data_IF_005158745403
#
_entry.id   IF_005158745403
#
_cell.length_a   1.000
_cell.length_b   1.000
_cell.length_c   1.000
_cell.angle_alpha   90.00
_cell.angle_beta   90.00
_cell.angle_gamma   90.00
#
_symmetry.space_group_name_H-M   'P 1'
#
loop_
_entity.id
_entity.type
_entity.pdbx_description
1 polymer ?
#
# COMPACT_ATOMS: atom_id res chain seq x y z
N UNK A 1 -13.31 15.00 -34.25
CA UNK A 1 -12.83 15.32 -33.21
C UNK A 1 -13.86 14.79 -32.08
N UNK A 2 -13.50 12.98 -32.12
CA UNK A 2 -14.22 12.30 -30.76
C UNK A 2 -13.86 12.97 -29.55
N UNK A 3 -14.96 12.97 -28.83
CA UNK A 3 -14.81 13.44 -27.16
C UNK A 3 -14.53 12.07 -26.72
N UNK A 4 -13.16 11.91 -26.10
CA UNK A 4 -13.07 10.80 -24.86
C UNK A 4 -14.11 11.51 -23.75
N UNK A 5 -15.15 10.47 -23.81
CA UNK A 5 -15.50 10.63 -22.43
C UNK A 5 -14.80 9.76 -21.47
N UNK A 6 -14.03 10.54 -20.63
CA UNK A 6 -13.73 10.07 -19.51
C UNK A 6 -14.94 10.50 -18.51
N UNK A 7 -15.26 9.12 -18.60
CA UNK A 7 -15.91 8.43 -16.81
C UNK A 7 -14.90 8.57 -15.42
N UNK A 8 -15.14 10.27 -15.09
CA UNK A 8 -14.56 9.86 -13.57
C UNK A 8 -15.29 8.95 -13.00
N UNK A 9 -14.70 8.02 -12.72
CA UNK A 9 -15.12 7.38 -11.55
C UNK A 9 -14.71 7.65 -10.38
N UNK A 10 -15.57 8.20 -9.54
CA UNK A 10 -15.58 8.55 -7.94
C UNK A 10 -14.56 7.52 -6.99
N UNK A 11 -13.14 7.94 -6.58
CA UNK A 11 -12.60 7.12 -5.80
C UNK A 11 -13.07 6.76 -4.52
N UNK A 12 -14.08 5.76 -4.63
CA UNK A 12 -14.13 5.22 -2.96
C UNK A 12 -13.46 4.08 -2.17
N UNK A 13 -12.62 5.09 -1.14
CA UNK A 13 -11.46 4.09 -0.52
C UNK A 13 -12.18 3.21 0.94
N UNK A 14 -11.94 1.66 0.77
CA UNK A 14 -12.29 1.80 2.54
C UNK A 14 -11.06 1.59 3.65
N UNK A 15 -11.47 1.38 4.41
CA UNK A 15 -10.96 1.15 5.91
C UNK A 15 -9.48 0.53 6.10
N UNK A 16 -9.61 -0.53 5.07
CA UNK A 16 -8.54 -1.35 5.07
C UNK A 16 -7.20 -1.55 4.30
N UNK A 17 -7.27 -0.30 3.28
CA UNK A 17 -6.45 -0.18 1.83
C UNK A 17 -6.64 -0.99 1.17
N UNK A 18 -7.62 -1.20 0.80
CA UNK A 18 -8.40 -1.99 -0.42
C UNK A 18 -8.19 -1.37 -1.56
N UNK A 19 -7.47 -1.52 -3.20
CA UNK A 19 -7.73 -0.95 -4.30
C UNK A 19 -8.61 -1.92 -4.82
N UNK A 20 -9.61 -1.38 -6.00
CA UNK A 20 -10.49 -2.79 -6.69
C UNK A 20 -10.04 -2.24 -8.14
N UNK A 21 -10.92 -2.69 -8.95
CA UNK A 21 -10.98 -2.29 -10.67
C UNK A 21 -10.50 -3.42 -10.82
N UNK A 22 -10.27 -3.09 -12.56
CA UNK A 22 -9.97 -4.14 -13.77
C UNK A 22 -8.51 -3.87 -14.40
N UNK A 23 -7.83 -5.28 -13.75
CA UNK A 23 -6.39 -5.45 -14.42
C UNK A 23 -6.25 -5.72 -15.76
N UNK A 24 -7.51 -6.38 -16.42
CA UNK A 24 -8.16 -5.97 -17.89
C UNK A 24 -9.59 -6.20 -18.10
N UNK A 25 -9.43 -5.45 -19.53
CA UNK A 25 -11.34 -5.47 -20.29
C UNK A 25 -11.09 -6.23 -21.42
N UNK A 26 -12.43 -6.87 -21.93
CA UNK A 26 -12.76 -7.88 -23.13
C UNK A 26 -13.05 -6.55 -24.06
N UNK A 27 -11.64 -5.62 -23.91
CA UNK A 27 -12.12 -4.58 -25.42
C UNK A 27 -11.74 -5.12 -26.83
N UNK A 28 -11.99 -3.91 -27.88
CA UNK A 28 -11.62 -4.59 -29.19
C UNK A 28 -11.11 -3.89 -29.63
N UNK A 29 -10.36 -2.95 -28.87
CA UNK A 29 -9.03 -1.86 -29.04
C UNK A 29 -8.23 -2.74 -28.77
N UNK A 30 -7.37 -3.03 -29.35
CA UNK A 30 -5.46 -3.66 -29.13
C UNK A 30 -4.88 -2.74 -28.03
N UNK A 31 -3.79 -3.67 -27.26
CA UNK A 31 -3.33 -3.65 -26.16
C UNK A 31 -2.22 -2.04 -27.31
N UNK A 32 -1.05 -1.49 -26.35
CA UNK A 32 0.08 -1.13 -27.11
C UNK A 32 1.16 -2.02 -28.04
N UNK A 33 1.01 -3.42 -27.80
CA UNK A 33 1.56 -4.63 -28.65
C UNK A 33 0.52 -5.24 -29.62
N UNK A 34 -0.19 -4.64 -29.54
CA UNK A 34 -1.17 -5.19 -31.04
C UNK A 34 -2.17 -6.27 -30.26
N UNK A 35 -2.56 -6.84 -28.86
CA UNK A 35 -3.33 -7.66 -28.35
C UNK A 35 -4.25 -7.63 -27.61
N UNK A 36 -5.55 -8.44 -27.95
CA UNK A 36 -6.56 -8.30 -26.91
C UNK A 36 -6.79 -9.68 -26.30
N UNK A 37 -7.95 -9.27 -25.50
CA UNK A 37 -7.74 -10.42 -24.02
C UNK A 37 -9.07 -10.67 -24.53
N UNK A 38 -9.65 -12.00 -24.38
CA UNK A 38 -10.58 -12.78 -25.00
C UNK A 38 -11.36 -13.05 -23.65
N UNK A 39 -12.65 -12.85 -23.31
CA UNK A 39 -13.34 -13.29 -22.08
C UNK A 39 -12.62 -15.02 -22.13
N UNK A 40 -12.63 -15.14 -20.78
CA UNK A 40 -11.86 -16.84 -20.14
C UNK A 40 -10.56 -16.81 -20.76
N UNK A 41 -9.87 -15.79 -21.13
CA UNK A 41 -8.60 -15.78 -20.68
C UNK A 41 -7.89 -16.13 -19.78
N UNK A 42 -8.23 -16.01 -18.47
CA UNK A 42 -7.77 -16.45 -17.12
C UNK A 42 -8.20 -17.14 -16.51
N UNK A 43 -9.35 -18.02 -17.30
CA UNK A 43 -10.36 -19.29 -16.28
C UNK A 43 -9.40 -20.06 -15.19
N UNK A 44 -8.42 -20.43 -16.09
CA UNK A 44 -7.68 -21.61 -16.10
C UNK A 44 -6.80 -21.09 -14.48
N UNK A 45 -6.05 -20.20 -14.86
CA UNK A 45 -5.03 -19.56 -14.00
C UNK A 45 -5.68 -19.42 -12.76
N UNK A 46 -6.48 -18.61 -12.80
CA UNK A 46 -7.52 -18.30 -11.67
C UNK A 46 -8.29 -19.65 -10.69
N UNK A 47 -8.46 -20.36 -11.47
CA UNK A 47 -8.39 -21.85 -10.63
C UNK A 47 -7.56 -22.34 -10.00
N UNK A 48 -6.55 -22.39 -11.03
CA UNK A 48 -5.39 -22.87 -10.62
C UNK A 48 -5.21 -22.59 -9.12
N UNK A 49 -4.93 -20.83 -9.22
CA UNK A 49 -4.09 -20.10 -7.83
C UNK A 49 -5.31 -20.35 -6.63
N UNK A 50 -6.80 -20.24 -6.83
CA UNK A 50 -7.27 -20.55 -5.70
C UNK A 50 -7.58 -21.89 -5.42
N UNK A 51 -7.16 -23.12 -5.96
CA UNK A 51 -6.43 -24.14 -5.46
C UNK A 51 -5.40 -24.74 -4.76
N UNK A 52 -4.33 -23.47 -4.70
CA UNK A 52 -3.25 -22.83 -4.01
C UNK A 52 -3.31 -22.45 -2.40
N UNK A 53 -4.28 -22.03 -2.68
CA UNK A 53 -4.90 -20.95 -1.22
C UNK A 53 -3.84 -19.52 -1.23
N UNK A 54 -2.83 -19.23 -2.48
CA UNK A 54 -2.06 -18.23 -2.40
C UNK A 54 -2.88 -16.88 -2.92
N UNK A 55 -2.81 -15.46 -2.63
CA UNK A 55 -3.17 -14.64 -3.76
C UNK A 55 -2.25 -14.29 -4.95
N UNK A 56 -2.40 -13.86 -5.87
CA UNK A 56 -1.45 -12.78 -6.36
C UNK A 56 -0.86 -12.00 -5.63
N UNK A 57 0.67 -11.69 -5.97
CA UNK A 57 1.44 -10.66 -5.49
C UNK A 57 0.57 -9.32 -6.57
N UNK A 58 0.15 -8.32 -5.66
CA UNK A 58 0.47 -6.61 -6.74
C UNK A 58 1.60 -6.46 -6.04
N UNK A 59 1.60 -6.22 -7.33
CA UNK A 59 3.62 -5.29 -7.85
C UNK A 59 3.13 -3.93 -7.91
N UNK A 60 4.26 -2.94 -7.75
CA UNK A 60 4.69 -1.94 -9.01
C UNK A 60 5.06 -2.02 -9.83
N UNK A 61 4.93 -1.69 -11.32
CA UNK A 61 5.96 -1.46 -11.99
C UNK A 61 6.20 -2.39 -13.10
N UNK A 62 5.67 -3.67 -12.55
CA UNK A 62 5.91 -5.30 -13.14
C UNK A 62 7.88 -5.29 -12.36
N UNK A 63 7.63 -4.65 -11.32
CA UNK A 63 9.38 -5.03 -10.33
C UNK A 63 8.43 -5.71 -9.19
N UNK A 64 9.19 -7.57 -9.24
CA UNK A 64 8.40 -8.24 -8.68
C UNK A 64 9.47 -8.40 -7.09
N UNK A 65 10.20 -7.51 -7.20
CA UNK A 65 11.37 -7.28 -5.88
C UNK A 65 10.32 -6.04 -5.16
N UNK A 66 9.37 -4.90 -5.74
CA UNK A 66 8.69 -3.90 -5.38
C UNK A 66 7.00 -4.87 -4.68
N UNK A 67 7.18 -5.87 -4.67
CA UNK A 67 5.64 -6.61 -3.84
C UNK A 67 4.97 -5.78 -3.10
N UNK A 68 4.07 -4.94 -3.08
CA UNK A 68 3.15 -4.18 -2.62
C UNK A 68 1.76 -4.26 -1.78
N UNK A 69 1.41 -5.28 -2.48
CA UNK A 69 -0.07 -5.80 -1.53
C UNK A 69 -0.18 -7.30 -2.01
N UNK A 70 -1.46 -7.41 -2.06
CA UNK A 70 -1.55 -8.78 -2.15
C UNK A 70 -3.15 -8.51 -3.29
N UNK A 71 -3.37 -9.15 -4.03
CA UNK A 71 -5.02 -9.83 -5.11
C UNK A 71 -5.38 -11.03 -4.44
N UNK A 72 -6.24 -10.57 -3.46
CA UNK A 72 -7.07 -11.78 -2.92
C UNK A 72 -8.45 -12.10 -3.61
N UNK A 73 -9.15 -11.36 -4.02
CA UNK A 73 -10.08 -11.43 -5.04
C UNK A 73 -9.89 -11.17 -6.73
N UNK A 74 -9.81 -12.07 -7.29
CA UNK A 74 -9.70 -12.18 -8.93
C UNK A 74 -10.61 -13.00 -9.68
N UNK A 75 -11.94 -12.12 -10.27
CA UNK A 75 -12.60 -12.95 -11.32
C UNK A 75 -12.81 -12.12 -12.44
N UNK A 76 -13.66 -13.31 -13.76
CA UNK A 76 -13.88 -12.79 -14.52
C UNK A 76 -15.13 -12.19 -14.64
N UNK A 77 -16.02 -11.23 -14.76
CA UNK A 77 -16.94 -10.78 -15.31
C UNK A 77 -17.02 -10.23 -16.36
N UNK A 78 -18.52 -9.81 -17.14
CA UNK A 78 -18.66 -9.11 -18.45
C UNK A 78 -18.14 -8.07 -18.90
N UNK A 79 -17.52 -7.53 -18.15
CA UNK A 79 -16.59 -6.38 -18.59
C UNK A 79 -14.68 -6.55 -18.57
N UNK A 80 -14.63 -7.13 -17.57
CA UNK A 80 -13.14 -8.00 -17.50
C UNK A 80 -12.95 -8.65 -16.33
N UNK A 81 -11.22 -8.56 -16.50
CA UNK A 81 -10.37 -9.54 -15.17
C UNK A 81 -10.69 -8.43 -13.69
N UNK A 82 -12.10 -8.29 -13.21
CA UNK A 82 -12.11 -7.24 -12.10
C UNK A 82 -11.24 -8.42 -10.69
N UNK A 83 -10.35 -7.54 -9.70
CA UNK A 83 -9.57 -7.69 -8.82
C UNK A 83 -9.80 -6.65 -7.55
N UNK A 84 -9.83 -7.45 -6.37
CA UNK A 84 -9.45 -6.85 -5.64
C UNK A 84 -8.28 -7.26 -4.52
N UNK A 85 -7.52 -6.46 -3.71
CA UNK A 85 -6.13 -5.92 -3.67
C UNK A 85 -6.09 -5.22 -2.21
N UNK A 86 -5.47 -5.83 -1.63
CA UNK A 86 -5.14 -5.16 0.14
C UNK A 86 -3.40 -4.88 -0.30
N UNK A 87 -3.02 -3.17 -0.12
CA UNK A 87 -1.78 -3.26 0.36
C UNK A 87 -0.74 -3.59 1.71
N UNK A 88 0.04 -3.89 1.69
CA UNK A 88 1.03 -4.36 2.93
C UNK A 88 0.97 -3.04 3.38
N UNK A 89 1.13 -3.36 4.84
CA UNK A 89 1.02 -2.41 5.95
C UNK A 89 3.07 -1.79 5.78
N UNK A 90 3.56 -1.47 4.68
CA UNK A 90 5.13 -1.34 4.27
C UNK A 90 5.04 -0.14 4.68
N UNK A 91 6.29 1.08 4.95
CA UNK A 91 6.46 2.07 4.19
C UNK A 91 6.54 2.54 2.41
N UNK A 92 7.10 1.42 2.23
CA UNK A 92 6.97 1.21 0.65
C UNK A 92 5.62 1.59 -0.41
N UNK A 93 4.68 0.06 0.60
CA UNK A 93 3.68 -0.10 -0.12
C UNK A 93 2.65 1.50 0.01
N UNK A 94 2.95 1.63 1.53
CA UNK A 94 1.83 2.94 2.14
C UNK A 94 2.03 3.99 1.03
N UNK A 95 3.59 4.48 0.76
CA UNK A 95 3.59 5.45 -0.40
C UNK A 95 3.10 4.93 -1.96
N UNK A 96 3.12 3.94 -2.21
CA UNK A 96 2.54 3.25 -3.45
C UNK A 96 0.85 3.55 -3.67
N UNK A 97 0.14 3.70 -2.79
CA UNK A 97 -1.05 4.25 -2.13
C UNK A 97 -1.49 4.79 -1.90
N UNK A 98 -0.97 6.10 -1.52
CA UNK A 98 -0.84 7.43 -1.53
C UNK A 98 -0.65 8.36 -2.86
N UNK A 99 0.25 7.73 -3.67
CA UNK A 99 0.36 7.86 -5.38
C UNK A 99 -1.29 7.51 -6.04
N UNK A 100 -1.88 6.17 -5.63
CA UNK A 100 -3.54 5.77 -5.87
C UNK A 100 -4.61 6.62 -5.49
N UNK A 101 -4.39 6.80 -3.89
CA UNK A 101 -4.97 7.93 -3.82
C UNK A 101 -5.31 9.47 -4.50
N UNK A 102 -4.24 9.87 -4.51
CA UNK A 102 -3.94 10.90 -5.38
C UNK A 102 -3.90 11.26 -6.72
N UNK A 103 -4.73 9.81 -7.26
CA UNK A 103 -5.06 9.53 -8.46
C UNK A 103 -4.20 9.76 -9.70
N UNK A 104 -2.46 10.27 -8.62
CA UNK A 104 -1.40 10.39 -9.97
C UNK A 104 -0.90 8.36 -10.45
N UNK A 105 -1.46 7.73 -9.48
CA UNK A 105 -1.39 6.14 -10.29
C UNK A 105 -2.74 5.60 -10.43
N UNK A 106 -3.35 5.35 -11.74
CA UNK A 106 -4.70 4.85 -10.74
C UNK A 106 -4.98 4.04 -12.53
N UNK A 107 -4.03 3.42 -12.73
CA UNK A 107 -4.17 1.90 -13.88
C UNK A 107 -3.38 0.91 -13.28
N UNK A 108 -4.23 -0.29 -13.57
CA UNK A 108 -3.36 -1.59 -13.74
C UNK A 108 -2.86 -1.96 -14.84
N UNK A 109 -1.73 -3.08 -14.92
CA UNK A 109 -1.25 -4.05 -15.47
C UNK A 109 -1.38 -4.99 -14.95
N UNK A 110 -0.89 -6.39 -15.74
CA UNK A 110 -0.31 -7.58 -15.34
C UNK A 110 0.33 -8.35 -15.66
N UNK A 111 1.26 -9.24 -16.02
CA UNK A 111 2.32 -10.08 -16.27
C UNK A 111 2.01 -11.30 -16.16
N UNK A 112 2.09 -12.02 -17.20
CA UNK A 112 1.54 -13.55 -17.75
C UNK A 112 2.66 -13.88 -18.59
N UNK A 113 2.18 -15.50 -19.11
CA UNK A 113 2.53 -16.04 -20.02
C UNK A 113 1.35 -16.60 -21.21
N UNK A 114 1.53 -16.37 -22.56
CA UNK A 114 0.64 -16.87 -23.22
C UNK A 114 0.73 -18.32 -23.61
N UNK A 115 -0.74 -19.11 -22.92
CA UNK A 115 -0.44 -20.72 -23.23
C UNK A 115 -1.96 -20.51 -24.38
N UNK A 116 -2.27 -20.13 -25.09
CA UNK A 116 -3.25 -20.21 -25.85
C UNK A 116 -3.62 -18.70 -26.63
N UNK A 117 -3.38 -18.59 -27.95
CA UNK A 117 -4.40 -17.84 -28.89
C UNK A 117 -4.54 -18.07 -30.04
N UNK A 118 -5.14 -17.08 -30.64
CA UNK A 118 -5.80 -17.23 -31.82
C UNK A 118 -5.64 -16.26 -33.06
N UNK A 119 -5.27 -16.25 -34.03
CA UNK A 119 -5.14 -15.59 -35.16
C UNK A 119 -6.41 -14.51 -35.15
N UNK A 120 -5.99 -12.80 -35.16
CA UNK A 120 -7.07 -12.04 -36.22
C UNK A 120 -7.76 -12.64 -37.52
N UNK A 121 -9.23 -12.08 -37.60
CA UNK A 121 -9.74 -11.94 -38.67
C UNK A 121 -9.05 -11.16 -39.64
N UNK A 122 -9.43 -10.57 -41.21
CA UNK A 122 -8.75 -9.54 -41.74
C UNK A 122 -9.25 -7.92 -41.87
N UNK A 123 -10.55 -8.43 -40.93
CA UNK A 123 -10.95 -7.36 -40.69
C UNK A 123 -10.55 -6.75 -39.13
N UNK A 124 -10.20 -7.31 -38.19
CA UNK A 124 -9.61 -7.37 -37.03
C UNK A 124 -8.06 -6.54 -37.14
N UNK A 125 -7.02 -7.41 -37.54
CA UNK A 125 -6.02 -6.84 -38.58
C UNK A 125 -6.05 -5.84 -39.33
N UNK A 126 -7.15 -4.97 -39.91
CA UNK A 126 -7.09 -3.57 -40.30
C UNK A 126 -7.26 -2.83 -38.46
N UNK A 127 -8.24 -2.89 -37.61
CA UNK A 127 -7.83 -2.66 -36.71
C UNK A 127 -6.37 -2.69 -35.70
N UNK A 128 -5.41 -2.98 -36.61
CA UNK A 128 -4.34 -3.42 -35.45
C UNK A 128 -4.28 -4.62 -34.41
N UNK A 129 -5.64 -5.12 -34.56
CA UNK A 129 -5.10 -6.70 -33.72
C UNK A 129 -4.07 -7.43 -34.51
N UNK A 130 -3.35 -8.04 -33.82
CA UNK A 130 -2.11 -8.98 -34.31
C UNK A 130 -2.55 -10.21 -33.78
N UNK A 131 -2.93 -9.98 -32.59
CA UNK A 131 -2.90 -11.69 -31.77
C UNK A 131 -4.58 -11.36 -30.92
N UNK A 132 -5.18 -12.58 -30.54
CA UNK A 132 -6.32 -12.69 -29.90
C UNK A 132 -5.89 -13.74 -28.66
N UNK A 133 -5.48 -13.36 -27.40
CA UNK A 133 -4.90 -14.19 -26.40
C UNK A 133 -6.27 -15.07 -25.68
N UNK A 134 -6.62 -16.05 -25.67
CA UNK A 134 -7.41 -16.97 -25.37
C UNK A 134 -7.31 -17.91 -24.20
N UNK A 135 -5.50 -17.72 -23.52
CA UNK A 135 -5.24 -18.57 -22.38
C UNK A 135 -4.51 -18.06 -21.57
N UNK A 136 -4.06 -17.88 -20.86
CA UNK A 136 -3.22 -17.03 -20.01
C UNK A 136 -2.62 -17.52 -18.92
N UNK A 137 -1.64 -17.79 -17.87
CA UNK A 137 -0.86 -17.76 -17.33
C UNK A 137 -0.22 -16.70 -16.32
N UNK A 138 -1.43 -16.04 -15.11
CA UNK A 138 -1.40 -14.76 -14.79
C UNK A 138 0.01 -14.77 -13.49
N UNK A 139 0.87 -14.17 -13.87
CA UNK A 139 2.23 -14.01 -12.32
C UNK A 139 1.57 -13.18 -11.53
N UNK A 140 1.36 -11.77 -11.71
CA UNK A 140 0.89 -10.72 -10.67
C UNK A 140 0.08 -9.85 -11.51
N UNK A 141 -0.09 -8.71 -10.92
CA UNK A 141 -0.93 -7.50 -10.94
C UNK A 141 0.21 -6.64 -10.42
N UNK A 142 0.00 -5.72 -11.50
CA UNK A 142 0.96 -4.23 -11.30
C UNK A 142 -0.26 -2.83 -11.33
N UNK A 143 0.17 -2.09 -10.23
CA UNK A 143 0.01 -0.42 -10.48
C UNK A 143 1.01 -0.07 -11.15
N UNK A 144 0.71 0.89 -12.52
CA UNK A 144 1.67 1.30 -13.67
C UNK A 144 1.20 2.89 -13.91
N UNK A 145 2.15 3.79 -13.88
CA UNK A 145 1.63 4.90 -14.66
C UNK A 145 1.55 4.63 -15.90
N UNK A 146 1.88 4.04 -16.40
CA UNK A 146 0.97 3.89 -18.26
C UNK A 146 1.25 1.92 -18.28
N UNK A 147 -0.04 1.72 -18.45
CA UNK A 147 -0.29 0.37 -18.97
C UNK A 147 -0.54 -0.07 -20.42
N UNK A 148 -0.13 -1.62 -20.53
CA UNK A 148 -0.08 -1.37 -22.20
C UNK A 148 -1.55 -1.39 -22.57
N UNK A 149 -3.02 -1.95 -21.38
CA UNK A 149 -4.29 -1.83 -21.99
C UNK A 149 -4.64 -0.80 -21.36
N UNK A 150 -4.70 0.54 -21.98
CA UNK A 150 -5.02 1.73 -21.48
C UNK A 150 -6.93 1.67 -20.74
N UNK A 151 -7.54 0.82 -20.87
CA UNK A 151 -8.95 0.43 -20.46
C UNK A 151 -8.64 -0.82 -18.77
N UNK A 152 -7.72 -0.74 -18.19
CA UNK A 152 -7.30 -1.17 -16.92
C UNK A 152 -7.21 -0.29 -16.31
N UNK A 153 -8.00 -0.58 -15.27
CA UNK A 153 -8.06 0.92 -14.24
C UNK A 153 -8.64 0.67 -12.89
N UNK A 154 -7.72 0.97 -11.62
CA UNK A 154 -8.72 1.43 -10.74
C UNK A 154 -10.01 2.01 -10.42
N UNK A 155 -10.69 0.96 -10.34
CA UNK A 155 -12.11 1.76 -9.84
C UNK A 155 -12.78 2.19 -8.49
N UNK A 156 -12.20 1.40 -7.32
CA UNK A 156 -12.29 2.15 -6.44
C UNK A 156 -10.85 1.88 -5.40
N UNK A 157 -10.85 2.76 -4.55
CA UNK A 157 -9.93 2.60 -3.57
C UNK A 157 -11.02 3.08 -1.95
N UNK A 158 -10.63 2.39 -1.05
CA UNK A 158 -11.31 2.74 -0.15
C UNK A 158 -10.57 3.05 1.14
N UNK A 159 -10.55 4.42 1.57
CA UNK A 159 -10.22 4.85 2.72
C UNK A 159 -10.31 4.21 4.36
N UNK A 160 -8.92 4.34 4.34
CA UNK A 160 -9.15 4.00 6.14
C UNK A 160 -9.43 5.18 6.66
N UNK A 161 -11.13 5.65 6.81
CA UNK A 161 -11.84 6.07 8.05
C UNK A 161 -11.63 6.12 9.29
N UNK A 162 -10.87 4.88 10.00
CA UNK A 162 -10.43 4.57 10.96
C UNK A 162 -8.73 4.55 10.71
N UNK A 163 -8.03 5.17 10.84
CA UNK A 163 -6.96 6.23 11.20
C UNK A 163 -7.03 6.98 12.52
N UNK A 164 -7.88 6.44 12.87
CA UNK A 164 -7.46 6.46 14.71
C UNK A 164 -6.22 5.46 14.76
N UNK A 165 -4.80 5.99 14.86
CA UNK A 165 -3.85 5.11 15.27
C UNK A 165 -4.05 4.26 15.84
N UNK A 166 -4.56 3.15 15.69
CA UNK A 166 -4.51 1.72 16.36
C UNK A 166 -2.62 1.41 16.51
N UNK A 167 -2.23 2.86 16.98
CA UNK A 167 -0.92 2.71 17.91
C UNK A 167 -0.90 1.33 18.25
N UNK A 168 -0.54 -0.48 18.04
CA UNK A 168 -0.29 -1.06 18.37
C UNK A 168 -1.36 -2.36 19.27
N UNK A 169 -1.90 -3.33 19.50
CA UNK A 169 -2.89 -4.12 20.43
C UNK A 169 -2.99 -3.03 21.74
N UNK A 170 -4.35 -2.62 22.07
CA UNK A 170 -4.96 -2.16 23.09
C UNK A 170 -3.83 -2.80 24.60
N UNK A 171 -3.30 -2.44 25.30
CA UNK A 171 -2.62 -3.05 26.27
C UNK A 171 -3.47 -3.23 27.14
N UNK A 172 -3.52 -4.45 27.55
CA UNK A 172 -4.41 -4.91 28.89
C UNK A 172 -4.45 -4.15 29.81
N UNK A 173 -5.37 -4.22 30.79
CA UNK A 173 -4.90 -3.35 32.00
C UNK A 173 -4.13 -3.44 32.78
N UNK A 174 -3.45 -4.94 32.39
CA UNK A 174 -2.62 -5.52 32.80
C UNK A 174 -0.81 -4.49 32.83
N UNK A 175 -1.04 -4.73 31.25
CA UNK A 175 -0.01 -4.10 30.41
C UNK A 175 -0.03 -2.63 30.46
N UNK A 176 -1.26 -1.93 31.09
CA UNK A 176 -1.12 -0.66 31.33
C UNK A 176 -0.39 -0.04 32.52
N UNK A 177 -1.08 -0.91 34.00
CA UNK A 177 -0.58 -0.91 35.52
C UNK A 177 1.20 -1.41 35.06
N UNK A 178 1.43 -2.05 34.14
CA UNK A 178 3.46 -2.66 34.24
C UNK A 178 3.62 -1.49 33.70
N UNK A 179 3.28 -0.57 32.69
CA UNK A 179 3.67 0.52 32.41
C UNK A 179 3.89 1.68 33.13
N UNK A 180 2.73 1.88 33.85
CA UNK A 180 2.65 2.73 35.39
C UNK A 180 3.81 2.75 35.94
N UNK A 181 3.92 1.41 36.25
CA UNK A 181 4.90 0.96 37.20
C UNK A 181 6.27 1.09 36.65
N UNK A 182 6.62 0.79 35.68
CA UNK A 182 7.82 1.48 35.09
C UNK A 182 8.42 3.09 34.80
N UNK A 183 6.68 3.52 34.51
CA UNK A 183 7.47 5.67 34.49
C UNK A 183 7.72 5.48 36.01
N UNK A 184 6.93 4.65 36.96
CA UNK A 184 7.23 5.51 38.50
C UNK A 184 8.81 5.26 38.91
N UNK A 185 8.70 4.27 38.60
CA UNK A 185 10.42 3.50 39.20
C UNK A 185 11.10 4.27 38.31
N UNK A 186 11.03 4.87 37.08
CA UNK A 186 11.73 5.51 36.58
C UNK A 186 12.38 7.04 36.97
N UNK A 187 10.98 7.57 37.26
CA UNK A 187 10.67 8.95 37.82
C UNK A 187 11.59 8.92 39.31
N UNK A 188 11.19 7.99 39.69
CA UNK A 188 12.22 7.44 41.43
C UNK A 188 13.60 7.53 41.30
N UNK A 189 14.16 7.06 40.17
CA UNK A 189 15.86 6.63 39.75
C UNK A 189 16.21 7.91 39.38
N UNK A 190 15.34 8.96 38.50
CA UNK A 190 15.91 10.59 38.10
C UNK A 190 15.92 11.34 39.49
N UNK A 191 15.01 11.47 40.34
CA UNK A 191 14.77 12.17 41.11
C UNK A 191 15.99 11.75 42.48
N UNK A 192 16.10 10.44 42.43
CA UNK A 192 17.35 9.86 43.03
C UNK A 192 18.98 10.21 42.69
N UNK A 193 18.65 10.64 41.60
CA UNK A 193 19.85 11.08 40.90
C UNK A 193 20.28 12.46 40.84
N UNK A 194 19.41 13.23 41.09
CA UNK A 194 19.02 14.69 41.33
C UNK A 194 19.48 14.77 42.82
N UNK A 195 19.53 14.42 43.71
CA UNK A 195 19.81 14.36 45.22
C UNK A 195 21.45 14.56 45.29
N UNK A 196 22.10 12.80 44.73
CA UNK A 196 23.26 12.60 44.79
C UNK A 196 24.30 13.75 43.99
N UNK A 197 23.93 14.46 43.55
CA UNK A 197 25.12 15.70 42.86
C UNK A 197 24.72 16.79 43.48
N UNK A 198 24.23 16.68 45.34
CA UNK A 198 24.40 17.77 46.05
C UNK A 198 25.65 17.88 46.84
N UNK A 199 26.41 16.94 46.75
CA UNK A 199 27.25 17.03 48.47
C UNK A 199 28.34 16.61 47.98
N UNK A 200 29.05 16.88 46.98
CA UNK A 200 30.52 16.64 46.49
C UNK A 200 31.47 17.99 45.34
N UNK A 201 31.32 18.77 46.10
CA UNK A 201 32.10 20.02 45.54
C UNK A 201 32.97 19.90 46.04
N UNK A 202 34.60 20.02 46.13
CA UNK A 202 35.66 21.19 46.57
C UNK A 202 36.28 22.35 46.12
N UNK A 203 35.32 22.95 47.45
CA UNK A 203 36.05 24.56 47.44
C UNK A 203 37.67 24.96 46.50
N UNK A 204 37.16 25.37 45.52
CA UNK A 204 38.36 25.71 44.35
C UNK A 204 37.90 27.40 44.17
N UNK A 205 38.81 28.13 44.55
CA UNK A 205 38.71 29.29 44.17
C UNK A 205 38.64 29.90 42.70
N UNK A 206 37.79 30.53 42.50
CA UNK A 206 37.84 31.86 41.53
C UNK A 206 37.66 31.68 40.25
N UNK A 207 36.74 31.69 39.41
CA UNK A 207 36.52 31.46 37.81
C UNK A 207 35.29 32.17 37.86
N UNK A 208 34.26 32.92 36.54
CA UNK A 208 33.40 33.27 36.21
C UNK A 208 32.22 32.40 36.50
N UNK A 209 30.77 32.89 36.79
CA UNK A 209 30.04 32.22 36.19
C UNK A 209 29.30 31.73 34.88
N UNK A 210 29.63 30.48 34.82
CA UNK A 210 29.27 29.79 33.60
C UNK A 210 27.27 29.30 34.01
N UNK A 211 26.39 29.69 32.82
CA UNK A 211 25.41 29.45 32.85
C UNK A 211 24.82 27.66 32.65
N UNK A 212 24.55 27.62 33.94
CA UNK A 212 23.90 26.17 33.77
C UNK A 212 22.78 25.87 32.56
N UNK A 213 23.73 25.10 31.87
CA UNK A 213 23.04 24.47 30.33
C UNK A 213 21.72 23.43 30.77
N UNK A 214 20.88 23.58 30.62
CA UNK A 214 19.89 22.78 31.03
C UNK A 214 19.74 21.77 29.81
N UNK A 215 19.99 20.33 30.16
CA UNK A 215 20.05 19.26 29.84
C UNK A 215 18.85 18.99 29.00
N UNK A 216 18.74 19.28 27.54
CA UNK A 216 17.78 19.35 26.15
C UNK A 216 16.95 18.23 26.24
N UNK A 217 17.32 17.00 26.69
CA UNK A 217 17.09 15.68 26.63
C UNK A 217 15.80 15.70 27.57
N UNK A 218 16.35 15.96 28.73
CA UNK A 218 15.26 16.19 30.38
C UNK A 218 14.02 17.03 30.00
N UNK A 219 14.19 17.86 29.20
CA UNK A 219 13.45 19.09 28.78
C UNK A 219 12.23 18.65 27.95
N UNK A 220 12.93 17.83 27.03
CA UNK A 220 11.97 17.15 25.62
C UNK A 220 11.24 15.68 26.14
N UNK A 221 11.73 15.21 26.94
CA UNK A 221 11.34 14.12 27.78
C UNK A 221 9.88 14.24 28.57
N UNK A 222 10.39 15.59 29.27
CA UNK A 222 9.30 15.90 30.16
C UNK A 222 7.78 16.66 29.81
N UNK A 223 8.33 17.46 28.86
CA UNK A 223 7.15 17.60 27.69
C UNK A 223 6.58 16.52 26.98
N UNK A 224 7.05 15.36 26.51
CA UNK A 224 6.20 14.39 26.06
C UNK A 224 5.84 14.06 26.98
N UNK A 225 6.17 13.10 28.39
CA UNK A 225 5.61 12.80 29.22
C UNK A 225 4.26 13.60 29.83
N UNK A 226 4.37 14.63 29.44
CA UNK A 226 3.24 15.80 29.66
C UNK A 226 1.93 15.56 28.60
N UNK A 227 2.32 15.49 27.90
CA UNK A 227 1.04 15.59 26.62
C UNK A 227 0.78 14.18 26.37
N UNK A 228 1.26 13.12 27.41
CA UNK A 228 0.32 11.90 27.47
C UNK A 228 -0.51 11.60 28.35
N UNK A 229 -0.70 12.94 29.43
CA UNK A 229 -1.83 12.86 30.18
C UNK A 229 -3.03 13.60 30.25
N UNK A 230 -2.83 14.55 28.77
CA UNK A 230 -3.89 15.13 28.39
C UNK A 230 -4.77 14.16 27.29
#
# INVERSE_FOLDING_TARGET
>A
MEERLYKSFELKSDENGIVEGYASTWTKTPDSYGDIVIKGAFKETLKKRKATGHPFPLCFNHDFDQIIGAVFEAEEDDYGLKIRASFLNTPAAQEKRELVKEGIVWQFSFAYSVLGSEAPTEEEKKQGIWQKLTKLDLYEVSLVPVPANQTAIVTEIKKDDNAEVKAGRRNSAKDEELIRDAISALQALLDTADEDRGEDEPKANGAPEEQKASNPMKEDLLTYIKSMEE
#
